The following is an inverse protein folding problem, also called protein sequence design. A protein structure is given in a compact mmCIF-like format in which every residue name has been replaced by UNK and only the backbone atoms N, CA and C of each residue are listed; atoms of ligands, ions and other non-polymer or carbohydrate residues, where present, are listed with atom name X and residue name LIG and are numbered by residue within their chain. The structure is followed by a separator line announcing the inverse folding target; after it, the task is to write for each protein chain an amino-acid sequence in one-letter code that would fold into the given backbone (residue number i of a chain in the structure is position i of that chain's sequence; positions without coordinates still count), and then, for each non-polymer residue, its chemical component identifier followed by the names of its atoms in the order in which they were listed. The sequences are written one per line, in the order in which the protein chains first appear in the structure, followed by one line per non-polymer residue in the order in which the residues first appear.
data_IF_684097868887
#
_entry.id   IF_684097868887
#
_cell.length_a   1.000
_cell.length_b   1.000
_cell.length_c   1.000
_cell.angle_alpha   90.00
_cell.angle_beta   90.00
_cell.angle_gamma   90.00
#
_symmetry.space_group_name_H-M   'P 1'
#
loop_
_entity.id
_entity.type
_entity.pdbx_description
1 polymer ?
#
# COMPACT_ATOMS: atom_id res chain seq x y z
N UNK A 1 1.20 4.84 12.58
CA UNK A 1 0.55 4.65 11.76
C UNK A 1 -0.31 5.77 11.41
N UNK A 2 -0.22 6.78 11.40
CA UNK A 2 -0.86 8.17 11.45
C UNK A 2 -0.50 8.81 9.92
N UNK A 3 -0.36 8.63 9.08
CA UNK A 3 0.44 9.22 7.97
C UNK A 3 -0.16 9.38 6.47
N UNK A 4 -1.42 7.92 6.83
CA UNK A 4 -2.79 7.89 5.69
C UNK A 4 -4.03 8.10 6.69
N UNK A 5 -4.07 8.70 7.23
CA UNK A 5 -5.28 9.22 8.21
C UNK A 5 -6.01 8.11 9.05
N UNK A 6 -5.20 6.75 9.41
CA UNK A 6 -5.82 5.74 10.47
C UNK A 6 -5.88 6.45 11.81
N UNK A 7 -7.05 6.24 12.61
CA UNK A 7 -7.17 6.89 13.71
C UNK A 7 -7.08 5.54 14.79
N UNK A 8 -6.24 4.41 14.57
CA UNK A 8 -5.89 4.06 16.32
C UNK A 8 -5.12 4.10 16.74
N UNK A 9 -4.95 4.18 18.10
CA UNK A 9 -3.70 4.48 18.73
C UNK A 9 -3.09 2.89 18.83
N UNK A 10 -1.60 3.06 19.20
CA UNK A 10 -0.45 2.39 19.39
C UNK A 10 -1.21 0.97 20.21
N UNK A 11 -1.76 1.68 21.67
CA UNK A 11 -2.33 0.30 22.25
C UNK A 11 -3.54 -0.40 21.50
N UNK A 12 -4.66 -0.06 20.83
CA UNK A 12 -5.38 -0.59 20.24
C UNK A 12 -4.86 -1.58 19.24
N UNK A 13 -3.73 -0.88 17.98
CA UNK A 13 -2.91 -1.75 17.50
C UNK A 13 -1.95 -3.03 18.00
N UNK A 14 -1.68 -2.49 18.80
CA UNK A 14 -0.88 -4.14 20.11
C UNK A 14 -2.07 -4.87 20.31
N UNK A 15 -3.58 -4.35 20.82
CA UNK A 15 -4.25 -5.18 21.02
C UNK A 15 -4.43 -5.96 20.25
N UNK A 16 -4.84 -5.33 18.72
CA UNK A 16 -5.30 -5.99 17.43
C UNK A 16 -3.92 -7.45 17.69
N UNK A 17 -2.98 -7.10 17.74
CA UNK A 17 -1.52 -7.81 17.40
C UNK A 17 -1.88 -9.42 18.23
N UNK A 18 -2.28 -9.01 19.30
CA UNK A 18 -2.88 -9.84 20.78
C UNK A 18 -3.62 -10.45 20.76
N UNK A 19 -4.72 -10.50 19.53
CA UNK A 19 -5.76 -11.11 19.06
C UNK A 19 -6.85 -11.07 20.09
N UNK A 20 -6.61 -9.46 20.90
CA UNK A 20 -7.62 -8.86 22.02
C UNK A 20 -8.38 -8.25 21.20
N UNK A 21 -9.77 -8.35 22.04
CA UNK A 21 -11.28 -7.31 21.42
C UNK A 21 -10.72 -5.68 21.40
N UNK A 22 -11.19 -4.99 20.27
CA UNK A 22 -11.02 -3.64 20.02
C UNK A 22 -12.22 -3.51 19.34
N UNK A 23 -12.43 -2.23 19.98
CA UNK A 23 -14.11 -1.00 18.79
C UNK A 23 -13.29 -0.23 18.31
N UNK A 24 -13.21 -0.11 16.90
CA UNK A 24 -12.79 0.72 16.11
C UNK A 24 -13.33 0.60 14.54
N UNK A 25 -13.38 1.39 13.70
CA UNK A 25 -13.80 2.00 12.72
C UNK A 25 -12.96 0.87 11.75
N UNK A 26 -14.16 -0.23 10.72
CA UNK A 26 -13.93 -1.62 10.58
C UNK A 26 -12.75 -1.60 8.84
N UNK A 27 -12.68 0.15 8.29
CA UNK A 27 -11.86 -0.07 7.40
C UNK A 27 -10.13 -0.11 8.05
N UNK A 28 -9.99 0.93 9.40
CA UNK A 28 -8.69 0.93 9.68
C UNK A 28 -8.25 -0.35 10.60
N UNK A 29 -9.29 -1.02 11.47
CA UNK A 29 -8.85 -2.65 11.43
C UNK A 29 -8.23 -2.97 10.37
N UNK A 30 -8.99 -3.20 9.12
CA UNK A 30 -8.85 -4.04 8.10
C UNK A 30 -7.29 -3.55 7.77
N UNK A 31 -7.14 -2.08 7.56
CA UNK A 31 -5.87 -1.77 7.16
C UNK A 31 -4.43 -2.19 8.33
N UNK A 32 -4.74 -2.32 9.34
CA UNK A 32 -3.94 -2.98 10.20
C UNK A 32 -3.56 -4.27 10.52
N UNK A 33 -4.60 -4.91 9.96
CA UNK A 33 -4.07 -6.35 9.91
C UNK A 33 -4.06 -6.87 8.38
N UNK A 34 -4.43 -6.13 7.36
CA UNK A 34 -3.34 -6.64 6.05
C UNK A 34 -2.15 -5.75 5.75
N UNK A 35 -1.43 -4.73 7.35
CA UNK A 35 -0.46 -4.06 7.06
C UNK A 35 0.78 -5.34 8.11
N UNK A 36 -0.25 -5.96 8.72
CA UNK A 36 0.73 -7.10 9.62
C UNK A 36 0.97 -8.17 8.71
N UNK A 37 -0.43 -8.68 7.76
CA UNK A 37 0.28 -9.86 6.98
C UNK A 37 1.18 -9.30 5.75
N UNK A 38 1.21 -8.19 5.51
CA UNK A 38 1.88 -7.82 4.30
C UNK A 38 3.74 -8.17 5.06
N UNK A 39 4.13 -7.31 6.56
CA UNK A 39 4.89 -7.76 6.97
C UNK A 39 5.83 -9.05 7.30
N UNK A 40 4.73 -9.54 7.79
CA UNK A 40 5.01 -11.20 8.03
C UNK A 40 5.50 -11.68 6.63
N UNK A 41 5.21 -11.43 5.27
CA UNK A 41 5.59 -12.07 4.51
C UNK A 41 6.96 -11.23 3.54
N UNK A 42 7.26 -10.24 4.06
CA UNK A 42 8.52 -8.59 3.70
C UNK A 42 9.84 -9.78 3.09
N UNK A 43 10.14 -10.60 4.37
CA UNK A 43 11.50 -11.56 3.40
C UNK A 43 11.16 -12.09 2.54
N UNK A 44 9.82 -12.57 2.01
CA UNK A 44 9.90 -13.29 1.19
C UNK A 44 9.60 -12.50 0.00
N UNK A 45 9.59 -10.85 -0.49
CA UNK A 45 9.50 -10.26 -1.40
C UNK A 45 11.16 -9.71 -1.90
N UNK A 46 11.22 -10.18 -3.29
CA UNK A 46 12.32 -9.42 -4.05
C UNK A 46 11.99 -7.45 -4.23
N UNK A 47 12.88 -6.17 -3.21
CA UNK A 47 12.34 -5.28 -3.91
C UNK A 47 12.18 -4.42 -5.12
N UNK A 48 13.36 -5.31 -6.22
CA UNK A 48 14.06 -5.11 -7.32
C UNK A 48 12.88 -5.82 -8.38
N UNK A 49 12.01 -6.69 -8.16
CA UNK A 49 10.76 -7.48 -8.61
C UNK A 49 9.35 -6.45 -8.74
N UNK A 50 9.04 -6.03 -9.68
CA UNK A 50 7.38 -5.75 -10.23
C UNK A 50 6.25 -6.65 -9.25
N UNK A 51 6.65 -8.09 -9.53
CA UNK A 51 5.22 -9.18 -9.40
C UNK A 51 5.46 -8.69 -8.12
N UNK A 52 6.80 -8.88 -7.04
CA UNK A 52 6.76 -8.83 -5.83
C UNK A 52 6.36 -7.62 -5.08
N UNK A 53 6.01 -6.25 -5.60
CA UNK A 53 5.49 -5.17 -5.10
C UNK A 53 4.04 -5.42 -5.44
N UNK A 54 3.62 -6.10 -6.59
CA UNK A 54 2.64 -5.89 -6.82
C UNK A 54 1.72 -7.08 -5.85
N UNK A 55 2.24 -8.13 -5.74
CA UNK A 55 1.62 -9.24 -4.58
C UNK A 55 2.23 -8.75 -3.36
N UNK A 56 2.99 -7.82 -3.21
CA UNK A 56 2.61 -6.94 -1.67
C UNK A 56 1.95 -5.74 -1.28
N UNK A 57 1.69 -5.03 -2.24
CA UNK A 57 0.42 -4.36 -2.34
C UNK A 57 -0.83 -5.10 -2.31
N UNK A 58 -1.06 -5.78 -3.21
CA UNK A 58 -2.61 -6.58 -3.11
C UNK A 58 -2.66 -7.24 -1.54
N UNK A 59 -1.93 -7.77 -1.05
CA UNK A 59 -1.70 -8.17 0.34
C UNK A 59 -2.16 -6.82 1.30
N UNK A 60 -1.38 -5.55 1.24
CA UNK A 60 -2.13 -4.58 2.04
C UNK A 60 -3.33 -3.81 1.86
N UNK A 61 -3.70 -3.63 0.70
CA UNK A 61 -5.01 -3.23 -0.13
C UNK A 61 -6.26 -4.59 -0.14
N UNK A 62 -5.65 -5.66 0.34
CA UNK A 62 -7.06 -7.08 0.02
C UNK A 62 -8.45 -6.10 0.76
N UNK A 63 -9.42 -5.92 0.49
CA UNK A 63 -10.81 -5.67 0.55
C UNK A 63 -10.73 -4.44 0.64
N UNK A 64 -9.65 -3.24 0.91
CA UNK A 64 -9.85 -2.22 0.83
C UNK A 64 -9.96 -0.99 -0.46
N UNK A 65 -9.59 -1.82 -1.40
CA UNK A 65 -9.97 -1.55 -2.88
C UNK A 65 -10.09 -2.24 -3.86
N UNK A 66 -10.84 -2.22 -4.77
CA UNK A 66 -10.99 -3.33 -6.29
C UNK A 66 -9.58 -3.22 -6.69
N UNK A 67 -8.51 -2.44 -7.28
CA UNK A 67 -7.47 -2.14 -7.71
C UNK A 67 -6.17 -2.74 -7.27
N UNK A 68 -6.43 -3.71 -5.78
CA UNK A 68 -5.37 -4.06 -5.23
C UNK A 68 -4.58 -5.12 -5.84
N UNK A 69 -3.37 -4.88 -5.87
CA UNK A 69 -1.95 -5.47 -6.89
C UNK A 69 -1.76 -5.40 -8.25
N UNK A 70 -2.67 -4.19 -8.57
CA UNK A 70 -2.25 -3.96 -9.69
C UNK A 70 -1.48 -2.14 -9.81
N UNK A 71 -0.79 -2.00 -11.09
CA UNK A 71 0.03 -0.55 -11.13
C UNK A 71 -1.32 0.09 -11.30
N UNK A 72 -1.47 1.54 -11.04
CA UNK A 72 -2.54 2.44 -11.41
C UNK A 72 -2.56 2.22 -13.32
N UNK A 73 -3.54 2.61 -13.67
CA UNK A 73 -3.50 2.70 -15.33
C UNK A 73 -4.60 4.35 -15.41
N UNK A 74 -4.59 5.04 -14.49
CA UNK A 74 -5.99 6.02 -14.69
C UNK A 74 -4.59 7.50 -13.82
N UNK A 75 -5.16 8.50 -13.85
CA UNK A 75 -3.85 9.89 -13.34
C UNK A 75 -4.56 9.87 -11.98
N UNK A 76 -3.83 10.26 -11.23
CA UNK A 76 -3.52 10.55 -9.98
C UNK A 76 -3.17 11.97 -9.53
N UNK A 77 -3.27 12.52 -8.48
CA UNK A 77 -3.11 13.96 -7.98
C UNK A 77 -2.09 13.31 -7.04
N UNK A 78 -0.86 14.20 -6.51
CA UNK A 78 -0.37 13.99 -4.85
C UNK A 78 -0.57 15.54 -4.56
N UNK A 79 -1.34 14.84 -3.31
CA UNK A 79 -1.58 16.37 -2.14
C UNK A 79 -0.86 16.08 -1.15
N UNK A 80 -0.56 17.25 -1.08
CA UNK A 80 -0.27 17.66 0.57
C UNK A 80 -0.78 18.47 1.56
N UNK A 81 -1.86 18.00 2.43
CA UNK A 81 -2.66 18.95 3.06
C UNK A 81 -4.03 19.17 2.12
N UNK A 82 -4.34 20.58 1.89
CA UNK A 82 -5.40 20.98 0.52
C UNK A 82 -5.04 21.26 -0.31
N UNK A 83 -3.64 21.32 -0.86
CA UNK A 83 -3.12 21.74 -2.30
C UNK A 83 -2.72 20.60 -2.81
N UNK A 84 -2.45 20.61 -4.27
CA UNK A 84 -2.03 19.51 -5.36
C UNK A 84 -0.80 20.22 -5.55
N UNK A 85 0.14 19.57 -5.10
CA UNK A 85 1.62 19.77 -4.68
C UNK A 85 1.85 19.35 -6.41
N UNK A 86 1.88 18.33 -6.85
CA UNK A 86 2.25 17.64 -8.10
C UNK A 86 1.15 16.52 -9.00
N UNK A 87 1.32 16.98 -10.11
CA UNK A 87 0.52 16.18 -11.15
C UNK A 87 1.64 15.00 -11.44
N UNK A 88 1.31 13.68 -11.14
CA UNK A 88 1.89 11.58 -11.12
C UNK A 88 2.07 11.32 -12.64
N UNK A 89 2.53 10.92 -13.05
CA UNK A 89 2.90 10.56 -14.59
C UNK A 89 1.82 10.17 -14.97
N UNK A 90 1.67 10.07 -16.08
CA UNK A 90 0.16 9.91 -17.43
C UNK A 90 0.03 7.86 -16.29
N UNK A 91 -0.94 7.03 -15.53
CA UNK A 91 -1.33 5.92 -15.90
C UNK A 91 -0.35 5.17 -16.82
N UNK A 92 -0.73 4.91 -17.57
CA UNK A 92 0.59 4.33 -18.72
C UNK A 92 1.89 4.22 -18.78
N UNK A 93 2.40 5.24 -18.44
CA UNK A 93 3.73 5.50 -18.14
C UNK A 93 3.87 4.72 -17.07
N UNK A 94 3.31 4.01 -16.18
CA UNK A 94 3.92 4.10 -14.28
C UNK A 94 4.61 2.65 -14.93
N UNK A 95 4.03 1.48 -15.48
CA UNK A 95 4.81 0.33 -15.82
C UNK A 95 6.17 0.55 -16.50
N UNK A 96 6.52 1.23 -17.43
CA UNK A 96 7.97 1.66 -17.74
C UNK A 96 8.79 2.28 -16.84
N UNK A 97 7.87 3.17 -16.00
CA UNK A 97 8.76 3.86 -15.37
C UNK A 97 9.01 2.97 -13.76
N UNK A 98 8.31 1.96 -13.88
CA UNK A 98 8.95 1.15 -12.69
C UNK A 98 9.66 0.16 -12.92
N UNK A 99 9.56 -0.39 -14.76
CA UNK A 99 10.91 -1.51 -14.69
C UNK A 99 12.09 -0.84 -14.95
N UNK A 100 12.17 0.78 -15.51
CA UNK A 100 13.61 1.58 -15.40
C UNK A 100 13.81 1.82 -14.38
N UNK A 101 12.71 2.40 -13.00
CA UNK A 101 13.47 2.21 -11.94
C UNK A 101 13.97 0.75 -10.96
N UNK A 102 13.27 0.19 -11.72
CA UNK A 102 14.12 -1.32 -10.75
C UNK A 102 15.25 -2.07 -11.66
N UNK A 103 16.00 -0.94 -12.94
CA UNK A 103 17.05 -1.47 -13.58
C UNK A 103 16.50 -3.12 -14.41
N UNK A 104 15.34 -3.19 -14.43
CA UNK A 104 14.95 -3.87 -15.83
C UNK A 104 14.81 -3.39 -17.22
N UNK A 105 16.46 -2.93 -17.65
CA UNK A 105 16.16 -2.39 -19.16
C UNK A 105 15.29 -3.20 -20.07
N UNK A 106 14.25 -2.82 -20.96
CA UNK A 106 14.18 -3.50 -22.26
C UNK A 106 15.45 -3.46 -23.11
N UNK A 107 15.49 -4.37 -23.77
CA UNK A 107 16.90 -4.84 -24.86
C UNK A 107 15.68 -4.83 -25.90
#
# INVERSE_FOLDING_TARGET
MEIEGNTLTEEQITALLENKRVVAPQKDILEVQNAVKAYDQLHQFNSYQIKDLEKAHSILMNGLIESAGRLRTTNVGIVKGSKVEHIAPGGVMVKGLMKNLFGVSEK
#
